data_IF_157971673908
#
_entry.id   IF_157971673908
#
_cell.length_a   1.000
_cell.length_b   1.000
_cell.length_c   1.000
_cell.angle_alpha   90.00
_cell.angle_beta   90.00
_cell.angle_gamma   90.00
#
_symmetry.space_group_name_H-M   'P 1'
#
loop_
_entity.id
_entity.type
_entity.pdbx_description
1 polymer ?
#
# COMPACT_ATOMS: atom_id res chain seq x y z
N UNK A 1 7.20 -3.07 -45.07
CA UNK A 1 7.21 -3.35 -43.55
C UNK A 1 8.87 -3.91 -43.02
N UNK A 2 9.45 -3.41 -42.09
CA UNK A 2 10.54 -4.12 -41.64
C UNK A 2 10.22 -5.12 -40.65
N UNK A 3 11.28 -5.99 -41.27
CA UNK A 3 11.48 -7.51 -40.65
C UNK A 3 12.57 -7.43 -39.57
N UNK A 4 12.50 -8.08 -38.40
CA UNK A 4 13.23 -8.55 -36.96
C UNK A 4 13.50 -9.69 -37.08
N UNK A 5 14.85 -10.14 -37.61
CA UNK A 5 14.94 -11.99 -36.93
C UNK A 5 15.90 -11.81 -35.72
N UNK A 6 15.55 -12.68 -35.14
CA UNK A 6 16.11 -13.27 -33.78
C UNK A 6 16.77 -14.83 -33.99
N UNK A 7 18.36 -14.26 -33.86
CA UNK A 7 19.02 -15.93 -33.63
C UNK A 7 19.05 -16.43 -32.46
N UNK A 8 18.44 -17.37 -31.83
CA UNK A 8 18.65 -17.92 -30.49
C UNK A 8 19.97 -18.69 -30.20
N UNK A 9 20.62 -19.26 -31.64
CA UNK A 9 21.92 -19.91 -31.40
C UNK A 9 22.63 -18.74 -31.70
N UNK A 10 22.90 -17.96 -32.03
CA UNK A 10 23.81 -16.78 -32.23
C UNK A 10 23.63 -15.62 -30.88
N UNK A 11 24.74 -16.37 -30.42
CA UNK A 11 25.06 -15.35 -28.64
C UNK A 11 26.46 -14.16 -29.51
N UNK A 12 25.97 -13.00 -30.00
CA UNK A 12 26.85 -12.04 -30.28
C UNK A 12 27.60 -10.97 -29.60
N UNK A 13 27.24 -11.63 -28.08
CA UNK A 13 28.09 -10.42 -26.96
C UNK A 13 27.17 -10.98 -25.78
N UNK A 14 27.82 -11.38 -24.50
CA UNK A 14 27.80 -11.70 -23.55
C UNK A 14 27.65 -10.58 -22.51
N UNK A 15 26.48 -10.81 -22.02
CA UNK A 15 26.49 -9.35 -21.03
C UNK A 15 26.54 -9.70 -19.57
N UNK A 16 27.60 -9.98 -19.00
CA UNK A 16 27.57 -10.66 -17.31
C UNK A 16 26.64 -9.67 -16.23
N UNK A 17 27.86 -8.80 -15.88
CA UNK A 17 27.26 -8.02 -14.68
C UNK A 17 26.23 -6.77 -14.78
N UNK A 18 25.30 -6.32 -16.41
CA UNK A 18 24.86 -5.30 -16.75
C UNK A 18 23.84 -4.90 -16.56
N UNK A 19 22.82 -5.96 -15.76
CA UNK A 19 21.33 -5.99 -16.12
C UNK A 19 21.51 -5.31 -14.42
N UNK A 20 20.73 -4.75 -14.17
CA UNK A 20 19.70 -3.99 -12.96
C UNK A 20 18.30 -3.97 -13.06
N UNK A 21 17.70 -3.91 -11.67
CA UNK A 21 16.38 -3.51 -11.81
C UNK A 21 17.07 -1.87 -11.12
N UNK A 22 16.05 -0.92 -11.60
CA UNK A 22 15.50 0.14 -10.56
C UNK A 22 14.45 0.12 -10.32
N UNK A 23 14.26 0.17 -8.95
CA UNK A 23 12.74 0.28 -8.10
C UNK A 23 12.37 2.05 -7.79
N UNK A 24 10.90 1.78 -7.89
CA UNK A 24 10.33 3.37 -7.69
C UNK A 24 8.85 2.91 -7.65
N UNK A 25 8.96 3.28 -6.60
CA UNK A 25 6.97 3.22 -5.86
C UNK A 25 6.38 4.29 -6.61
N UNK A 26 5.77 3.93 -7.91
CA UNK A 26 4.94 4.25 -8.52
C UNK A 26 3.38 3.93 -8.28
N UNK A 27 1.79 4.29 -8.48
CA UNK A 27 1.19 3.51 -8.36
C UNK A 27 1.36 2.14 -7.50
N UNK A 28 1.72 2.52 -6.20
CA UNK A 28 1.78 1.28 -5.19
C UNK A 28 2.39 0.03 -5.99
N UNK A 29 3.45 0.03 -6.49
CA UNK A 29 4.36 -1.03 -6.57
C UNK A 29 5.24 -1.52 -5.56
N UNK A 30 5.25 -1.26 -4.62
CA UNK A 30 6.06 -1.90 -3.19
C UNK A 30 5.10 -1.97 -2.96
N UNK A 31 4.21 -1.04 -1.77
CA UNK A 31 3.12 -1.65 -0.71
C UNK A 31 1.75 -2.06 -1.45
N UNK A 32 1.37 -2.77 -1.64
CA UNK A 32 -0.23 -3.42 -2.57
C UNK A 32 0.15 -3.80 -4.10
N UNK A 33 1.82 -3.79 -4.52
CA UNK A 33 2.78 -4.75 -5.42
C UNK A 33 3.23 -5.61 -5.00
N UNK A 34 4.79 -5.42 -5.27
CA UNK A 34 5.71 -6.28 -4.95
C UNK A 34 5.34 -7.41 -3.44
N UNK A 35 4.89 -6.40 -2.44
CA UNK A 35 4.61 -6.82 -0.78
C UNK A 35 2.62 -6.65 -1.33
N UNK A 36 2.31 -8.17 -1.24
CA UNK A 36 0.92 -8.35 -1.80
C UNK A 36 0.27 -7.57 -0.44
N UNK A 37 0.09 -7.08 0.25
CA UNK A 37 -0.66 -6.04 1.24
C UNK A 37 -2.05 -5.75 0.62
N UNK A 38 -2.91 -5.95 1.17
CA UNK A 38 -4.33 -5.65 0.91
C UNK A 38 -4.94 -4.66 1.53
N UNK A 39 -4.29 -4.46 2.72
CA UNK A 39 -4.90 -3.23 3.37
C UNK A 39 -3.91 -1.74 3.53
N UNK A 40 -4.70 -1.15 2.91
CA UNK A 40 -3.97 -0.19 2.88
C UNK A 40 -3.57 1.23 4.18
N UNK A 41 -2.43 1.43 4.64
CA UNK A 41 -2.71 2.47 5.84
C UNK A 41 -3.48 1.23 6.88
N UNK A 42 -2.67 0.30 7.22
CA UNK A 42 -2.81 -0.86 8.21
C UNK A 42 -2.32 -0.33 9.54
N UNK A 43 -1.58 0.68 9.67
CA UNK A 43 -0.55 1.25 11.22
C UNK A 43 -1.22 2.41 11.18
N UNK A 44 -2.12 2.94 10.15
CA UNK A 44 -2.75 4.34 10.56
C UNK A 44 -1.44 5.89 10.45
N UNK A 45 -0.38 5.63 10.18
CA UNK A 45 0.64 6.42 10.06
C UNK A 45 0.77 7.16 8.34
N UNK A 46 -0.23 7.41 7.61
CA UNK A 46 -0.34 7.81 6.05
C UNK A 46 -0.43 9.68 6.88
N UNK A 47 0.38 10.35 6.12
CA UNK A 47 0.11 11.59 7.19
C UNK A 47 0.98 12.72 5.33
N UNK A 48 -0.01 13.94 5.80
CA UNK A 48 -0.02 14.89 4.39
C UNK A 48 1.39 15.17 4.24
N UNK A 49 2.38 15.13 4.65
CA UNK A 49 3.90 14.43 4.11
C UNK A 49 3.66 13.56 3.20
N UNK A 50 3.67 12.59 3.08
CA UNK A 50 3.75 11.68 1.71
C UNK A 50 2.89 12.38 1.18
N UNK A 51 1.93 12.58 1.12
CA UNK A 51 0.54 13.28 0.03
C UNK A 51 -0.41 14.17 0.71
N UNK A 52 -0.67 15.66 0.38
CA UNK A 52 -1.57 16.68 0.91
C UNK A 52 -3.06 15.81 1.15
N UNK A 53 -3.32 15.01 0.65
CA UNK A 53 -4.48 14.10 0.82
C UNK A 53 -4.72 13.53 2.00
N UNK A 54 -3.71 13.11 2.03
CA UNK A 54 -3.18 11.80 3.00
C UNK A 54 -3.68 12.13 4.83
N UNK A 55 -4.18 11.19 5.29
CA UNK A 55 -4.48 11.44 7.32
C UNK A 55 -4.14 10.08 7.75
N UNK A 56 -4.82 9.85 8.84
CA UNK A 56 -4.14 9.06 9.57
C UNK A 56 -5.58 8.08 9.30
N UNK A 57 -6.49 8.21 8.81
CA UNK A 57 -7.79 7.26 8.91
C UNK A 57 -7.83 7.20 7.00
N UNK A 58 -7.15 7.75 6.29
CA UNK A 58 -6.85 7.43 4.92
C UNK A 58 -7.20 5.79 4.58
N UNK A 59 -8.31 5.14 3.52
CA UNK A 59 -8.31 4.46 3.30
C UNK A 59 -9.63 3.44 4.18
N UNK A 60 -9.84 4.28 5.31
CA UNK A 60 -10.42 3.47 6.26
C UNK A 60 -11.91 4.22 6.12
N UNK A 61 -13.36 3.41 6.24
CA UNK A 61 -14.15 3.73 6.45
C UNK A 61 -15.47 3.08 7.52
N UNK A 62 -15.99 4.22 7.89
CA UNK A 62 -17.46 3.58 8.93
C UNK A 62 -18.77 3.62 9.00
N UNK A 63 -19.65 3.12 9.54
CA UNK A 63 -21.03 3.77 9.40
C UNK A 63 -21.13 5.09 10.34
N UNK A 64 -22.20 5.89 10.17
CA UNK A 64 -22.43 7.05 10.41
C UNK A 64 -22.51 7.32 12.24
N UNK A 65 -22.63 5.93 12.64
CA UNK A 65 -22.57 5.68 14.34
C UNK A 65 -21.10 5.56 15.09
N UNK A 66 -20.87 4.90 14.06
CA UNK A 66 -19.15 4.83 15.38
C UNK A 66 -18.38 5.91 14.95
N UNK A 67 -17.66 5.83 16.46
CA UNK A 67 -16.96 6.74 16.74
C UNK A 67 -15.54 6.43 16.70
N UNK A 68 -14.86 7.04 16.58
CA UNK A 68 -13.16 6.23 16.68
C UNK A 68 -12.38 7.58 16.17
N UNK A 69 -11.14 7.41 17.00
CA UNK A 69 -9.93 8.39 17.05
C UNK A 69 -8.69 7.37 16.89
N UNK A 70 -7.89 7.42 16.13
CA UNK A 70 -5.96 7.03 16.07
C UNK A 70 -5.58 7.79 17.52
N UNK A 71 -4.92 6.84 17.97
CA UNK A 71 -4.54 7.39 19.48
C UNK A 71 -2.88 6.55 19.04
N UNK A 72 -2.17 7.05 20.51
CA UNK A 72 -0.52 6.70 20.54
C UNK A 72 -0.13 6.90 21.95
N UNK A 73 -0.69 6.93 22.67
CA UNK A 73 -0.08 6.71 23.83
C UNK A 73 0.19 5.37 24.47
N UNK A 74 -0.23 4.06 24.46
CA UNK A 74 -0.40 2.74 24.78
C UNK A 74 -0.46 2.10 23.55
N UNK A 75 0.73 2.25 22.71
CA UNK A 75 0.97 1.58 21.23
C UNK A 75 1.36 -0.15 21.49
N UNK A 76 0.64 -0.92 21.01
CA UNK A 76 1.81 -2.29 20.81
C UNK A 76 2.26 -2.69 21.22
N UNK A 77 3.56 -1.87 20.24
CA UNK A 77 4.80 -2.14 20.07
C UNK A 77 5.86 -0.80 19.73
N UNK A 78 6.95 -0.55 19.82
CA UNK A 78 7.97 0.69 19.51
C UNK A 78 7.79 0.64 17.91
N UNK A 79 7.45 -0.29 17.09
CA UNK A 79 7.12 -0.26 15.78
C UNK A 79 5.84 0.57 15.15
N UNK A 80 5.31 -0.21 15.88
CA UNK A 80 3.22 0.62 15.37
C UNK A 80 2.74 1.13 17.05
N UNK A 81 3.40 1.99 16.20
CA UNK A 81 2.72 3.59 16.86
C UNK A 81 1.36 4.05 17.94
N UNK A 82 1.04 3.86 16.27
CA UNK A 82 -0.43 4.06 16.19
C UNK A 82 -1.75 2.88 16.48
N UNK A 83 -2.73 3.19 17.06
CA UNK A 83 -3.63 2.49 17.20
C UNK A 83 -4.83 2.86 16.72
N UNK A 84 -6.23 2.13 16.37
CA UNK A 84 -7.48 2.67 16.01
C UNK A 84 -8.42 2.40 17.26
N UNK A 85 -9.21 3.16 17.77
CA UNK A 85 -10.05 3.27 19.05
C UNK A 85 -11.36 3.25 18.17
N UNK A 86 -12.07 2.30 18.09
CA UNK A 86 -13.43 2.06 18.14
C UNK A 86 -14.53 1.99 18.85
N UNK A 87 -15.57 2.73 18.23
CA UNK A 87 -17.24 2.57 19.71
C UNK A 87 -18.41 2.88 18.40
N UNK A 88 -19.17 1.33 18.52
CA UNK A 88 -19.98 1.22 17.88
C UNK A 88 -20.84 0.13 18.69
N UNK A 89 -22.21 0.13 17.85
CA UNK A 89 -23.33 -0.85 17.95
C UNK A 89 -23.36 -2.32 16.89
N UNK A 90 -24.09 -3.26 17.37
CA UNK A 90 -24.02 -4.53 16.67
C UNK A 90 -23.94 -4.48 15.00
N UNK A 91 -24.85 -3.40 14.49
CA UNK A 91 -24.94 -3.08 13.11
C UNK A 91 -23.80 -2.18 12.54
N UNK A 92 -22.80 -1.59 12.94
CA UNK A 92 -21.88 -0.54 12.82
C UNK A 92 -20.93 -1.60 12.02
N UNK A 93 -19.97 -1.08 11.59
CA UNK A 93 -19.16 -1.34 10.70
C UNK A 93 -17.96 -0.32 10.87
N UNK A 94 -16.81 -0.57 10.46
CA UNK A 94 -15.69 -0.57 9.98
C UNK A 94 -14.76 -1.03 8.75
N UNK A 95 -14.90 -0.46 7.85
CA UNK A 95 -13.89 -1.16 6.67
C UNK A 95 -12.52 -0.50 5.75
N UNK A 96 -11.92 -1.07 5.57
CA UNK A 96 -11.10 -1.02 4.53
C UNK A 96 -10.64 -0.70 2.87
N UNK A 97 -10.54 0.48 2.12
CA UNK A 97 -10.95 0.14 0.80
C UNK A 97 -10.16 -0.26 0.57
N UNK A 98 -8.89 -0.80 0.48
CA UNK A 98 -7.25 -1.65 -0.13
C UNK A 98 -6.77 -0.47 -1.20
N UNK A 99 -6.10 -0.92 -1.80
CA UNK A 99 -5.28 -0.18 -2.73
C UNK A 99 -6.28 0.14 -3.99
N UNK A 100 -6.00 1.20 -4.92
CA UNK A 100 -7.28 1.63 -5.91
C UNK A 100 -8.64 1.34 -6.11
N UNK A 101 -9.08 1.49 -4.57
CA UNK A 101 -10.62 1.22 -4.56
C UNK A 101 -11.39 0.05 -4.48
N UNK A 102 -10.45 -0.92 -3.98
CA UNK A 102 -10.81 -2.01 -3.34
C UNK A 102 -10.87 -3.33 -3.62
N UNK A 103 -11.01 -4.59 -2.97
CA UNK A 103 -10.57 -5.90 -3.49
C UNK A 103 -11.75 -6.29 -4.01
N UNK A 104 -11.96 -6.93 -5.49
CA UNK A 104 -13.44 -7.50 -5.26
C UNK A 104 -13.07 -8.62 -6.03
#
# INVERSE_FOLDING_TARGET
MKKITVYEDEVTKELKDLFGIFFEDINHAADGGLYAELVQNRSFEFAPIDNKEYNSLTAWEKSDNVKWSVECESPLNEENTHYLCVGGGADDYIRNLGFNTGIY
#
